data_IF_271377869871
#
_entry.id   IF_271377869871
#
_cell.length_a   1.000
_cell.length_b   1.000
_cell.length_c   1.000
_cell.angle_alpha   90.00
_cell.angle_beta   90.00
_cell.angle_gamma   90.00
#
_symmetry.space_group_name_H-M   'P 1'
#
loop_
_entity.id
_entity.type
_entity.pdbx_description
1 polymer ?
#
# COMPACT_ATOMS: atom_id res chain seq x y z
N UNK A 1 -38.46 -22.43 53.54
CA UNK A 1 -37.91 -23.49 53.19
C UNK A 1 -37.52 -23.27 51.90
N UNK A 2 -35.94 -23.05 51.39
CA UNK A 2 -35.34 -23.40 50.37
C UNK A 2 -35.83 -22.84 49.01
N UNK A 3 -35.36 -22.28 48.25
CA UNK A 3 -35.19 -22.23 46.96
C UNK A 3 -34.65 -20.67 46.26
N UNK A 4 -34.08 -19.97 46.77
CA UNK A 4 -33.46 -18.43 45.99
C UNK A 4 -32.36 -18.02 46.03
N UNK A 5 -31.13 -19.14 45.99
CA UNK A 5 -29.56 -18.54 46.67
C UNK A 5 -28.85 -19.26 45.85
N UNK A 6 -29.09 -20.14 44.88
CA UNK A 6 -27.27 -20.39 44.30
C UNK A 6 -27.04 -20.07 42.58
N UNK A 7 -28.65 -19.59 41.89
CA UNK A 7 -28.28 -19.99 40.51
C UNK A 7 -28.15 -18.52 39.86
N UNK A 8 -27.68 -17.37 40.61
CA UNK A 8 -27.56 -15.86 40.10
C UNK A 8 -26.29 -15.68 40.38
N UNK A 9 -25.29 -16.45 41.50
CA UNK A 9 -23.41 -15.72 41.30
C UNK A 9 -22.90 -16.68 40.44
N UNK A 10 -23.60 -18.03 40.08
CA UNK A 10 -22.51 -18.33 38.75
C UNK A 10 -22.26 -17.41 37.43
N UNK A 11 -23.64 -17.06 37.31
CA UNK A 11 -23.66 -16.21 35.92
C UNK A 11 -22.98 -14.91 35.92
N UNK A 12 -22.62 -14.22 37.02
CA UNK A 12 -21.49 -12.72 37.06
C UNK A 12 -20.34 -13.47 37.64
N UNK A 13 -19.66 -14.56 37.52
CA UNK A 13 -18.39 -15.42 37.11
C UNK A 13 -18.47 -15.95 36.02
N UNK A 14 -19.26 -16.17 35.16
CA UNK A 14 -18.84 -16.63 34.02
C UNK A 14 -18.82 -14.92 32.97
N UNK A 15 -19.97 -13.68 33.21
CA UNK A 15 -19.54 -12.87 32.40
C UNK A 15 -17.99 -12.45 32.83
N UNK A 16 -17.56 -12.26 33.91
CA UNK A 16 -16.34 -11.70 33.97
C UNK A 16 -15.10 -12.56 33.62
N UNK A 17 -15.09 -13.44 33.13
CA UNK A 17 -14.23 -14.16 32.48
C UNK A 17 -14.08 -14.27 30.88
N UNK A 18 -15.44 -14.08 30.53
CA UNK A 18 -15.01 -13.30 28.80
C UNK A 18 -14.84 -12.13 28.62
N UNK A 19 -14.56 -11.23 29.66
CA UNK A 19 -13.82 -9.97 29.21
C UNK A 19 -12.05 -9.94 29.69
N UNK A 20 -11.76 -11.13 30.22
CA UNK A 20 -9.91 -11.22 30.13
C UNK A 20 -9.16 -11.74 28.81
N UNK A 21 -10.12 -12.13 28.01
CA UNK A 21 -10.01 -13.75 27.05
C UNK A 21 -9.72 -13.28 25.17
N UNK A 22 -10.12 -11.81 24.74
CA UNK A 22 -9.82 -11.17 23.91
C UNK A 22 -9.26 -9.81 23.99
N UNK A 23 -7.90 -9.81 24.13
CA UNK A 23 -7.12 -8.33 23.70
C UNK A 23 -6.97 -9.19 22.83
N UNK A 24 -7.43 -8.79 21.52
CA UNK A 24 -6.39 -9.21 20.57
C UNK A 24 -5.36 -8.02 20.72
N UNK A 25 -4.37 -8.22 21.13
CA UNK A 25 -3.29 -7.79 21.06
C UNK A 25 -2.20 -8.49 19.76
N UNK A 26 -2.76 -7.11 18.23
CA UNK A 26 -2.44 -7.66 17.09
C UNK A 26 -1.41 -6.44 17.17
N UNK A 27 0.10 -6.73 18.02
CA UNK A 27 0.95 -6.17 17.34
C UNK A 27 1.68 -6.39 16.39
N UNK A 28 1.13 -7.06 15.16
CA UNK A 28 1.45 -6.84 13.81
C UNK A 28 0.88 -5.98 12.79
N UNK A 29 0.55 -5.14 13.19
CA UNK A 29 0.41 -4.04 11.76
C UNK A 29 1.95 -4.07 11.19
N UNK A 30 2.42 -5.08 10.61
CA UNK A 30 3.28 -5.14 9.46
C UNK A 30 2.66 -3.61 8.49
N UNK A 31 3.77 -2.95 8.54
CA UNK A 31 3.41 -1.28 7.94
C UNK A 31 3.56 -1.86 6.82
N UNK A 32 3.93 -2.76 6.09
CA UNK A 32 4.39 -2.87 5.00
C UNK A 32 3.19 -3.35 3.87
N UNK A 33 2.02 -3.25 4.27
CA UNK A 33 0.80 -3.00 2.85
C UNK A 33 0.49 -2.25 2.41
N UNK A 34 1.35 -2.45 1.19
CA UNK A 34 1.33 -1.18 -0.30
C UNK A 34 -0.39 -0.83 0.15
N UNK A 35 -0.48 0.76 0.33
CA UNK A 35 -1.81 1.10 0.54
C UNK A 35 -1.80 2.09 -0.99
N UNK A 36 -2.57 1.14 -1.86
CA UNK A 36 -3.60 1.69 -3.21
C UNK A 36 -4.41 3.14 -3.07
N UNK A 37 -5.12 3.52 -1.87
CA UNK A 37 -5.37 4.34 -1.43
C UNK A 37 -4.76 5.18 -0.03
N UNK A 38 -4.50 6.04 -0.33
CA UNK A 38 -4.00 6.62 1.87
C UNK A 38 -4.35 8.23 1.97
N UNK A 39 -4.86 8.34 2.99
CA UNK A 39 -5.23 9.52 3.49
C UNK A 39 -4.64 10.81 3.03
N UNK A 40 -2.73 10.62 2.34
CA UNK A 40 -2.51 11.67 1.65
C UNK A 40 -1.54 10.48 0.99
N UNK A 41 -1.52 11.00 -0.30
CA UNK A 41 -0.90 10.39 -1.57
C UNK A 41 0.32 11.06 -2.01
N UNK A 42 1.46 10.35 -1.89
CA UNK A 42 2.75 10.92 -2.09
C UNK A 42 2.86 11.86 -3.60
N UNK A 43 3.59 12.70 -3.17
CA UNK A 43 3.71 13.60 -4.18
C UNK A 43 5.20 13.89 -4.33
N UNK A 44 5.55 14.30 -5.99
CA UNK A 44 7.15 14.39 -6.09
C UNK A 44 7.42 15.81 -5.93
N UNK A 45 8.31 15.87 -5.36
CA UNK A 45 9.08 17.44 -5.31
C UNK A 45 9.00 18.30 -6.39
N UNK A 46 8.06 19.22 -5.88
CA UNK A 46 7.44 20.05 -7.77
C UNK A 46 6.60 19.69 -8.58
N UNK A 47 5.51 18.39 -7.66
CA UNK A 47 4.67 17.83 -8.42
C UNK A 47 4.68 17.41 -9.80
N UNK A 48 3.63 17.27 -10.14
CA UNK A 48 3.80 17.10 -11.62
C UNK A 48 4.77 17.57 -13.12
N UNK A 49 5.21 18.96 -12.60
CA UNK A 49 5.85 19.63 -13.34
C UNK A 49 7.50 18.64 -13.54
N UNK A 50 7.83 18.53 -11.84
CA UNK A 50 8.40 18.22 -11.16
C UNK A 50 9.41 16.97 -12.00
N UNK A 51 8.80 15.95 -11.74
CA UNK A 51 8.62 14.60 -12.92
C UNK A 51 8.77 14.44 -13.93
N UNK A 52 8.01 15.29 -14.60
CA UNK A 52 7.59 15.48 -15.92
C UNK A 52 9.40 15.59 -16.63
N UNK A 53 9.90 17.05 -15.54
CA UNK A 53 11.30 17.43 -15.63
C UNK A 53 12.09 16.27 -15.92
N UNK A 54 11.90 15.77 -14.96
CA UNK A 54 13.26 14.59 -14.15
C UNK A 54 13.19 13.36 -15.36
N UNK A 55 11.65 12.98 -15.40
CA UNK A 55 11.83 12.07 -16.48
C UNK A 55 12.19 12.21 -18.15
N UNK A 56 12.16 13.78 -18.54
CA UNK A 56 12.28 13.80 -19.66
C UNK A 56 14.06 14.06 -20.28
N UNK A 57 14.81 14.46 -18.56
CA UNK A 57 16.55 14.33 -18.58
C UNK A 57 16.84 13.09 -18.16
N UNK A 58 15.96 12.21 -18.13
CA UNK A 58 16.69 11.13 -17.36
C UNK A 58 16.28 9.34 -18.28
N UNK A 59 15.29 9.71 -19.74
CA UNK A 59 14.86 8.69 -20.47
C UNK A 59 15.65 9.30 -21.51
N UNK A 60 16.40 7.93 -22.14
CA UNK A 60 17.27 7.90 -23.62
C UNK A 60 16.64 7.03 -24.20
N UNK A 61 15.79 8.06 -25.33
CA UNK A 61 15.50 7.37 -26.24
C UNK A 61 16.09 6.67 -27.07
N UNK A 62 15.78 4.90 -27.31
CA UNK A 62 16.59 4.43 -28.06
C UNK A 62 16.55 4.70 -29.38
N UNK A 63 17.93 4.86 -30.35
CA UNK A 63 18.50 5.01 -31.46
C UNK A 63 17.58 3.75 -32.93
N UNK A 64 17.33 2.95 -32.66
CA UNK A 64 16.61 1.96 -33.38
C UNK A 64 14.90 2.92 -33.23
N UNK A 65 14.79 2.86 -32.17
CA UNK A 65 13.20 3.56 -31.52
C UNK A 65 12.99 4.93 -32.80
N UNK A 66 13.80 5.68 -32.51
CA UNK A 66 14.18 6.96 -33.47
C UNK A 66 14.09 6.86 -35.24
N UNK A 67 14.96 5.73 -35.23
CA UNK A 67 15.01 5.53 -37.08
C UNK A 67 14.25 5.10 -37.56
N UNK A 68 13.12 4.50 -36.41
CA UNK A 68 11.92 3.24 -37.32
C UNK A 68 10.59 4.26 -36.95
N UNK A 69 10.83 5.68 -36.59
CA UNK A 69 9.84 6.47 -36.27
C UNK A 69 8.75 5.83 -35.13
N UNK A 70 9.33 5.39 -34.08
CA UNK A 70 8.58 4.59 -33.41
C UNK A 70 7.52 5.26 -32.09
N UNK A 71 6.30 5.95 -32.30
CA UNK A 71 5.90 6.48 -31.24
C UNK A 71 4.97 5.91 -30.64
N UNK A 72 5.04 6.23 -28.96
CA UNK A 72 3.93 6.33 -28.17
C UNK A 72 3.85 5.98 -26.92
N UNK A 73 2.84 5.27 -25.79
CA UNK A 73 2.59 5.53 -24.39
C UNK A 73 3.08 4.66 -23.67
N UNK A 74 4.07 4.32 -22.92
CA UNK A 74 4.62 3.59 -21.86
C UNK A 74 4.04 3.36 -20.96
N UNK A 75 3.49 2.88 -20.32
CA UNK A 75 2.26 2.43 -18.96
C UNK A 75 3.72 1.90 -18.06
N UNK A 76 4.29 2.69 -16.91
CA UNK A 76 4.83 1.80 -15.62
C UNK A 76 3.99 2.18 -14.73
N UNK A 77 4.11 0.73 -13.67
CA UNK A 77 3.60 0.59 -12.19
C UNK A 77 4.97 0.60 -11.47
N UNK A 78 4.88 1.16 -10.27
CA UNK A 78 6.41 1.15 -9.85
C UNK A 78 5.55 1.59 -8.44
N UNK A 79 6.37 1.19 -7.57
CA UNK A 79 5.92 1.39 -5.87
C UNK A 79 6.84 2.41 -5.43
N UNK A 80 6.18 3.25 -4.26
CA UNK A 80 7.41 4.26 -3.78
C UNK A 80 7.25 4.05 -2.31
N UNK A 81 8.62 4.23 -1.53
CA UNK A 81 8.53 3.46 -0.03
C UNK A 81 8.10 4.89 0.77
N UNK A 82 8.24 4.47 2.05
CA UNK A 82 7.98 5.26 2.78
C UNK A 82 8.83 6.80 3.37
N UNK A 83 10.13 6.04 2.76
CA UNK A 83 11.57 7.09 2.28
C UNK A 83 11.78 8.53 0.86
N UNK A 84 10.66 8.02 0.03
CA UNK A 84 10.72 8.29 -0.99
C UNK A 84 11.57 7.67 -2.52
N UNK A 85 11.49 6.71 -1.86
CA UNK A 85 12.79 6.11 -3.02
C UNK A 85 11.51 5.02 -3.48
N UNK A 86 12.29 4.63 -4.84
CA UNK A 86 11.55 3.87 -5.96
C UNK A 86 11.62 2.43 -6.48
N UNK A 87 10.76 1.67 -5.98
CA UNK A 87 10.80 0.41 -6.00
C UNK A 87 9.99 -0.48 -6.76
N UNK A 88 10.21 -1.72 -6.91
CA UNK A 88 9.36 -3.07 -8.25
C UNK A 88 8.70 -2.09 -9.29
N UNK A 89 9.81 -1.71 -10.32
CA UNK A 89 9.25 -0.99 -12.04
C UNK A 89 8.79 -2.21 -11.75
N UNK A 90 7.70 -2.44 -12.64
CA UNK A 90 6.64 -3.20 -14.05
C UNK A 90 6.23 -2.39 -15.32
N UNK A 91 6.47 -2.57 -16.61
CA UNK A 91 6.06 -2.30 -17.18
C UNK A 91 4.59 -2.79 -17.68
N UNK A 92 3.96 -1.92 -17.39
CA UNK A 92 2.09 -2.79 -17.81
C UNK A 92 2.07 -3.00 -19.33
N UNK A 93 2.24 -1.83 -20.03
CA UNK A 93 1.91 -1.79 -21.31
C UNK A 93 2.98 -1.25 -22.29
N UNK A 94 3.94 -1.90 -23.07
CA UNK A 94 4.79 -1.02 -24.03
C UNK A 94 4.18 -1.02 -25.87
N UNK A 95 4.51 0.25 -26.09
CA UNK A 95 3.83 0.27 -27.64
C UNK A 95 5.11 -0.95 -28.38
N UNK A 96 6.14 -1.10 -28.20
CA UNK A 96 6.98 -1.86 -28.71
C UNK A 96 8.43 -2.54 -27.95
N UNK A 97 8.51 -3.80 -28.23
CA UNK A 97 9.20 -4.80 -27.14
C UNK A 97 10.63 -4.53 -27.13
N UNK A 98 11.25 -3.65 -27.44
CA UNK A 98 12.70 -3.10 -27.93
C UNK A 98 12.35 -1.93 -25.93
#
# INVERSE_FOLDING_TARGET
>A
MRFFGKNILLIFGFSLYSFFGFSQNDKNANNDTILVFAEQMPEYPGGIHGIIRQVATAVDYPKEARENYIDGTVFLRFEVTKTGNIGKIEIQKSVHPL
#
